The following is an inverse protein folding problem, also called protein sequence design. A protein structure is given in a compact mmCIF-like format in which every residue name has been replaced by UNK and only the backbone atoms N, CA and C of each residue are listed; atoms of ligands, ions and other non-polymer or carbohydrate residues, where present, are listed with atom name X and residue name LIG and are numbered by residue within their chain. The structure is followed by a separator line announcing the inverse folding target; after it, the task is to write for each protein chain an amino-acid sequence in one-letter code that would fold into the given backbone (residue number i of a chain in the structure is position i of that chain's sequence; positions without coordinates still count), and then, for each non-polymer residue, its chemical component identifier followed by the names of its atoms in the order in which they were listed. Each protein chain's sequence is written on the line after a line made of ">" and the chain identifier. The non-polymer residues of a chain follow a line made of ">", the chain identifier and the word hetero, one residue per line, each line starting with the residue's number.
data_IF_290062447144
#
_entry.id   IF_290062447144
#
_cell.length_a   1.000
_cell.length_b   1.000
_cell.length_c   1.000
_cell.angle_alpha   90.00
_cell.angle_beta   90.00
_cell.angle_gamma   90.00
#
_symmetry.space_group_name_H-M   'P 1'
#
loop_
_entity.id
_entity.type
_entity.pdbx_description
1 polymer ?
#
# COMPACT_ATOMS: atom_id res chain seq x y z
N UNK A 1 -2.86 31.59 35.04
CA UNK A 1 -2.06 32.92 34.26
C UNK A 1 -1.41 32.33 32.98
N UNK A 2 -1.04 33.26 31.72
CA UNK A 2 -0.57 32.55 30.35
C UNK A 2 -1.30 31.99 29.16
N UNK A 3 -2.56 33.01 28.84
CA UNK A 3 -2.65 33.50 27.61
C UNK A 3 -2.60 32.95 25.96
N UNK A 4 -3.65 32.79 26.08
CA UNK A 4 -4.00 32.24 24.31
C UNK A 4 -3.53 33.19 23.21
N UNK A 5 -2.56 32.58 22.11
CA UNK A 5 -2.96 33.27 20.96
C UNK A 5 -2.94 31.85 20.03
N UNK A 6 -4.24 31.89 18.97
CA UNK A 6 -4.98 32.40 18.22
C UNK A 6 -4.25 32.00 16.45
N UNK A 7 -4.03 30.36 15.85
CA UNK A 7 -4.10 30.06 14.94
C UNK A 7 -5.22 29.05 14.68
N UNK A 8 -6.31 28.65 15.65
CA UNK A 8 -7.63 27.79 15.41
C UNK A 8 -8.76 28.88 15.15
N UNK A 9 -8.61 29.67 14.98
CA UNK A 9 -10.66 30.91 15.07
C UNK A 9 -10.53 31.98 14.27
N UNK A 10 -10.15 31.75 13.01
CA UNK A 10 -10.76 32.76 12.00
C UNK A 10 -11.48 32.57 10.94
N UNK A 11 -11.07 30.84 10.33
CA UNK A 11 -11.95 30.01 9.69
C UNK A 11 -13.14 29.83 10.09
N UNK A 12 -13.02 29.07 11.23
CA UNK A 12 -14.72 28.77 12.39
C UNK A 12 -15.49 30.03 12.82
N UNK A 13 -14.85 30.75 13.11
CA UNK A 13 -16.13 32.06 13.20
C UNK A 13 -16.35 33.19 12.12
N UNK A 14 -16.00 32.84 11.00
CA UNK A 14 -16.21 33.65 9.70
C UNK A 14 -17.67 32.97 9.25
N UNK A 15 -17.61 31.64 9.67
CA UNK A 15 -18.81 31.10 9.23
C UNK A 15 -20.24 30.56 10.16
N UNK A 16 -19.74 31.26 11.41
CA UNK A 16 -20.45 31.70 12.31
C UNK A 16 -21.49 32.66 12.13
N UNK A 17 -20.80 33.68 11.34
CA UNK A 17 -21.22 35.13 11.32
C UNK A 17 -22.33 35.09 9.98
N UNK A 18 -22.39 34.37 9.01
CA UNK A 18 -23.14 33.59 8.14
C UNK A 18 -24.40 32.90 8.42
N UNK A 19 -24.78 32.53 9.54
CA UNK A 19 -25.83 31.78 10.01
C UNK A 19 -25.63 30.17 9.78
N UNK A 20 -24.19 29.50 9.60
CA UNK A 20 -24.54 28.24 9.73
C UNK A 20 -24.41 27.70 10.81
N UNK A 21 -25.33 26.99 11.69
CA UNK A 21 -25.01 26.68 12.83
C UNK A 21 -25.05 25.30 13.31
N UNK A 22 -24.94 24.52 11.43
CA UNK A 22 -24.46 22.78 11.95
C UNK A 22 -23.51 22.41 10.67
N UNK A 23 -22.06 22.61 11.68
CA UNK A 23 -20.76 21.20 11.28
C UNK A 23 -21.50 20.13 11.80
N UNK A 24 -22.46 19.73 11.18
CA UNK A 24 -22.52 18.24 10.85
C UNK A 24 -21.54 17.87 9.94
N UNK A 25 -20.69 16.78 10.58
CA UNK A 25 -19.51 15.91 9.34
C UNK A 25 -20.69 15.78 8.39
N UNK A 26 -20.68 16.81 7.24
CA UNK A 26 -21.00 16.54 5.98
C UNK A 26 -20.44 15.79 5.05
N UNK A 27 -21.44 14.61 5.84
CA UNK A 27 -21.46 13.30 4.82
C UNK A 27 -22.55 13.66 4.44
N UNK A 28 -22.92 14.23 3.32
CA UNK A 28 -24.11 13.74 2.30
C UNK A 28 -24.26 12.67 2.22
N UNK A 29 -25.31 11.75 2.86
CA UNK A 29 -25.56 10.55 2.51
C UNK A 29 -26.74 10.93 1.09
N UNK A 30 -26.19 11.05 0.46
CA UNK A 30 -26.87 10.92 -0.96
C UNK A 30 -27.14 9.73 -1.09
N UNK A 31 -28.54 9.16 -0.99
CA UNK A 31 -29.53 7.73 -1.22
C UNK A 31 -28.77 6.74 -2.03
N UNK A 32 -27.66 7.36 -2.66
CA UNK A 32 -26.79 6.21 -4.37
C UNK A 32 -26.43 4.94 -3.42
N UNK A 33 -27.06 3.87 -3.50
CA UNK A 33 -26.99 2.54 -3.21
C UNK A 33 -25.36 2.16 -4.02
N UNK A 34 -24.74 2.04 -3.01
CA UNK A 34 -23.20 1.51 -2.82
C UNK A 34 -23.49 -0.15 -2.54
N UNK A 35 -22.26 -0.81 -3.03
CA UNK A 35 -21.45 -1.77 -2.86
C UNK A 35 -20.82 -1.94 -1.45
N UNK A 36 -20.91 -2.59 -0.77
CA UNK A 36 -20.35 -3.13 0.55
C UNK A 36 -18.60 -2.68 0.52
N UNK A 37 -18.07 -2.03 1.28
CA UNK A 37 -16.37 -2.30 0.97
C UNK A 37 -15.62 -3.28 1.12
N UNK A 38 -15.12 -3.81 0.23
CA UNK A 38 -14.21 -4.62 0.32
C UNK A 38 -12.84 -5.12 1.13
N UNK A 39 -12.52 -5.29 2.10
CA UNK A 39 -11.07 -5.45 2.79
C UNK A 39 -9.87 -6.35 2.58
N UNK A 40 -8.83 -5.94 2.23
CA UNK A 40 -7.83 -7.27 1.89
C UNK A 40 -8.26 -8.32 2.56
N UNK A 41 -7.21 -9.37 2.44
CA UNK A 41 -7.83 -10.62 3.06
C UNK A 41 -6.29 -10.88 3.78
N UNK A 42 -6.76 -10.66 4.73
CA UNK A 42 -5.21 -10.57 6.43
C UNK A 42 -4.79 -12.03 6.16
N UNK A 43 -5.29 -13.27 5.78
CA UNK A 43 -4.69 -14.48 5.84
C UNK A 43 -3.38 -14.33 4.78
N UNK A 44 -4.12 -13.60 3.52
CA UNK A 44 -3.27 -14.05 2.58
C UNK A 44 -1.86 -13.06 2.64
N UNK A 45 -2.09 -12.03 3.34
CA UNK A 45 -1.00 -11.00 3.97
C UNK A 45 -0.16 -12.07 4.33
N UNK A 46 -0.46 -12.19 5.57
CA UNK A 46 0.20 -13.10 6.51
C UNK A 46 1.27 -14.30 5.92
N UNK A 47 0.44 -14.93 4.62
CA UNK A 47 1.13 -15.76 4.32
C UNK A 47 1.92 -15.87 3.09
N UNK A 48 1.89 -14.53 2.32
CA UNK A 48 2.85 -13.95 1.61
C UNK A 48 4.16 -13.12 2.13
N UNK A 49 3.72 -12.86 3.60
CA UNK A 49 4.63 -12.37 4.82
C UNK A 49 4.89 -13.32 5.18
N UNK A 50 5.23 -14.64 5.13
CA UNK A 50 5.56 -16.00 6.15
C UNK A 50 6.31 -16.34 4.80
N UNK A 51 6.14 -16.40 3.36
CA UNK A 51 6.94 -17.16 2.53
C UNK A 51 8.39 -15.89 2.73
N UNK A 52 8.22 -14.64 2.27
CA UNK A 52 9.27 -13.83 2.11
C UNK A 52 10.38 -14.09 3.32
N UNK A 53 9.62 -14.09 5.02
CA UNK A 53 10.32 -14.01 6.05
C UNK A 53 11.25 -15.12 6.13
N UNK A 54 10.94 -16.53 5.07
CA UNK A 54 11.43 -17.41 5.46
C UNK A 54 12.66 -17.56 4.31
N UNK A 55 12.59 -16.93 3.47
CA UNK A 55 13.89 -16.42 2.33
C UNK A 55 14.59 -15.86 3.19
N UNK A 56 14.17 -14.68 3.80
CA UNK A 56 15.60 -13.85 4.26
C UNK A 56 16.14 -14.68 5.67
N UNK A 57 15.04 -15.10 6.22
CA UNK A 57 16.23 -15.56 7.10
C UNK A 57 17.00 -17.04 6.75
N UNK A 58 17.01 -17.78 5.83
CA UNK A 58 17.25 -18.45 5.11
C UNK A 58 18.74 -17.59 4.55
N UNK A 59 18.38 -16.90 4.03
CA UNK A 59 19.36 -15.69 3.75
C UNK A 59 20.36 -15.15 4.45
N UNK A 60 20.03 -14.89 5.69
CA UNK A 60 20.71 -14.15 6.70
C UNK A 60 21.50 -14.99 7.35
N UNK A 61 21.20 -16.58 7.72
CA UNK A 61 21.54 -17.75 8.25
C UNK A 61 22.81 -17.88 7.31
N UNK A 62 23.04 -18.01 6.25
CA UNK A 62 23.56 -18.24 5.13
C UNK A 62 24.80 -17.20 5.32
N UNK A 63 24.07 -15.86 5.32
CA UNK A 63 25.42 -15.37 5.12
C UNK A 63 26.19 -14.96 6.70
N UNK A 64 25.63 -14.89 7.92
CA UNK A 64 26.37 -15.08 8.88
C UNK A 64 27.38 -16.17 9.21
N UNK A 65 27.06 -17.35 8.45
CA UNK A 65 28.30 -18.12 8.91
C UNK A 65 29.04 -18.18 7.65
N UNK A 66 28.73 -17.74 6.87
CA UNK A 66 30.14 -17.92 5.70
C UNK A 66 30.60 -16.33 5.66
N UNK A 67 30.21 -15.42 6.59
CA UNK A 67 30.79 -14.04 6.78
C UNK A 67 31.92 -14.08 7.84
N UNK A 68 31.04 -14.41 9.31
CA UNK A 68 32.42 -15.02 10.61
C UNK A 68 32.88 -15.96 10.24
N UNK A 69 32.49 -17.21 9.78
CA UNK A 69 33.27 -18.19 9.88
C UNK A 69 34.89 -18.00 9.80
N UNK A 70 35.26 -16.99 9.03
CA UNK A 70 36.70 -16.91 8.84
C UNK A 70 36.83 -15.37 8.48
N UNK A 71 36.22 -14.47 9.49
CA UNK A 71 36.11 -12.88 9.31
C UNK A 71 37.59 -12.81 10.23
N UNK A 72 38.30 -13.25 10.98
CA UNK A 72 39.71 -12.65 11.56
C UNK A 72 40.63 -13.11 10.77
N UNK A 73 40.56 -13.29 9.78
CA UNK A 73 41.83 -14.05 8.92
C UNK A 73 41.92 -13.64 7.64
N UNK A 74 40.71 -12.76 6.89
CA UNK A 74 40.25 -12.25 5.60
C UNK A 74 40.98 -10.77 5.68
N UNK A 75 41.46 -10.59 4.15
CA UNK A 75 41.55 -9.40 3.76
C UNK A 75 40.49 -8.53 3.34
N UNK A 76 40.17 -6.78 3.16
CA UNK A 76 39.30 -6.50 2.65
C UNK A 76 38.77 -7.22 1.03
N UNK A 77 39.63 -7.77 0.44
CA UNK A 77 39.86 -8.37 -0.98
C UNK A 77 38.98 -9.75 -0.65
N UNK A 78 39.10 -10.26 0.42
CA UNK A 78 38.42 -11.73 0.34
C UNK A 78 37.43 -11.76 1.08
N UNK A 79 37.22 -10.49 1.76
CA UNK A 79 35.67 -10.42 2.31
C UNK A 79 34.79 -10.25 0.94
N UNK A 80 35.21 -9.01 0.61
CA UNK A 80 34.79 -9.09 -1.09
C UNK A 80 34.28 -9.63 -1.85
N UNK A 81 35.06 -11.05 -2.11
CA UNK A 81 35.02 -11.84 -2.65
C UNK A 81 33.77 -12.84 -2.46
N UNK A 82 33.79 -13.06 -0.88
CA UNK A 82 33.31 -14.47 0.16
C UNK A 82 31.58 -13.13 -0.42
N UNK A 83 31.47 -11.86 -0.05
CA UNK A 83 30.21 -11.43 -0.12
C UNK A 83 29.62 -11.15 -1.44
N UNK A 84 30.48 -11.37 -2.76
CA UNK A 84 29.60 -11.21 -4.01
C UNK A 84 29.44 -12.56 -4.19
N UNK A 85 30.10 -13.42 -3.65
CA UNK A 85 29.88 -15.26 -3.63
C UNK A 85 28.32 -15.25 -3.25
N UNK A 86 28.23 -14.76 -2.15
CA UNK A 86 26.58 -14.39 -1.57
C UNK A 86 25.61 -14.04 -1.82
N UNK A 87 26.01 -12.63 -2.54
CA UNK A 87 25.12 -12.10 -3.49
C UNK A 87 24.55 -12.87 -4.87
N UNK A 88 25.75 -13.57 -5.57
CA UNK A 88 25.25 -14.37 -6.94
C UNK A 88 24.03 -15.89 -6.45
N UNK A 89 24.85 -16.30 -4.97
CA UNK A 89 23.42 -17.68 -4.79
C UNK A 89 22.61 -16.91 -4.02
N UNK A 90 22.13 -15.75 -3.93
CA UNK A 90 21.08 -16.22 -3.31
C UNK A 90 20.35 -14.99 -4.27
N UNK A 91 20.93 -14.02 -4.70
CA UNK A 91 20.13 -13.89 -6.28
C UNK A 91 19.17 -14.74 -7.02
N UNK A 92 20.12 -15.76 -7.19
CA UNK A 92 19.46 -17.22 -8.11
C UNK A 92 18.45 -17.55 -7.37
N UNK A 93 18.90 -17.65 -6.04
CA UNK A 93 17.34 -18.62 -5.05
C UNK A 93 16.39 -17.74 -4.94
N UNK A 94 16.46 -15.99 -4.99
CA UNK A 94 15.41 -15.29 -5.06
C UNK A 94 15.07 -15.49 -6.37
N UNK A 95 15.65 -15.22 -7.62
CA UNK A 95 15.29 -15.52 -8.99
C UNK A 95 14.12 -16.47 -9.18
N UNK A 96 14.59 -17.61 -8.55
CA UNK A 96 13.46 -18.61 -9.12
C UNK A 96 12.07 -18.82 -8.03
N UNK A 97 12.83 -18.05 -6.51
CA UNK A 97 11.14 -18.08 -5.61
C UNK A 97 10.65 -16.98 -5.90
N UNK A 98 10.77 -15.84 -6.60
CA UNK A 98 10.16 -14.96 -6.58
C UNK A 98 9.20 -14.78 -7.32
N UNK A 99 9.10 -15.70 -8.46
CA UNK A 99 8.14 -15.88 -9.58
C UNK A 99 6.76 -17.02 -9.18
N UNK A 100 7.43 -18.18 -8.38
CA UNK A 100 6.90 -18.72 -7.96
C UNK A 100 5.48 -18.47 -6.79
N UNK A 101 6.18 -17.20 -5.99
CA UNK A 101 5.58 -16.46 -4.86
C UNK A 101 4.69 -15.67 -5.34
N UNK A 102 5.07 -14.66 -6.22
CA UNK A 102 4.43 -13.53 -7.03
C UNK A 102 2.70 -14.43 -7.52
N UNK A 103 3.08 -15.23 -8.39
CA UNK A 103 2.28 -15.95 -9.33
C UNK A 103 1.34 -16.67 -8.31
N UNK A 104 1.67 -17.38 -7.13
CA UNK A 104 0.61 -17.35 -5.99
C UNK A 104 0.04 -16.86 -5.05
N UNK A 105 0.32 -15.39 -5.13
CA UNK A 105 0.11 -14.02 -4.62
C UNK A 105 -0.98 -13.23 -5.50
N UNK A 106 -0.45 -13.18 -6.52
CA UNK A 106 -1.98 -12.97 -7.54
C UNK A 106 -3.02 -13.37 -7.76
N UNK A 107 -2.90 -14.96 -7.86
CA UNK A 107 -3.52 -15.52 -8.24
C UNK A 107 -4.36 -15.96 -6.77
N UNK A 108 -4.07 -15.87 -5.74
CA UNK A 108 -5.00 -16.32 -4.50
C UNK A 108 -5.84 -14.88 -3.85
N UNK A 109 -4.84 -13.69 -4.39
CA UNK A 109 -5.76 -12.35 -4.01
C UNK A 109 -6.67 -12.62 -4.81
N UNK A 110 -6.53 -12.54 -6.60
CA UNK A 110 -7.73 -12.46 -7.87
C UNK A 110 -8.97 -13.29 -7.08
N UNK A 111 -9.13 -14.84 -6.70
CA UNK A 111 -9.47 -15.84 -5.94
C UNK A 111 -10.25 -14.92 -4.75
N UNK A 112 -9.82 -14.34 -3.75
CA UNK A 112 -10.65 -13.78 -2.97
C UNK A 112 -11.22 -12.49 -2.60
N UNK A 113 -10.79 -11.76 -4.09
CA UNK A 113 -11.31 -10.37 -4.40
C UNK A 113 -12.48 -11.15 -5.31
N UNK A 114 -12.73 -11.50 -6.14
CA UNK A 114 -13.88 -12.16 -6.92
C UNK A 114 -15.07 -12.39 -6.41
N UNK A 115 -14.70 -13.43 -5.24
CA UNK A 115 -15.52 -14.39 -4.05
C UNK A 115 -16.05 -13.22 -3.16
N UNK A 116 -15.34 -11.87 -2.98
CA UNK A 116 -15.85 -11.18 -2.13
C UNK A 116 -16.74 -10.22 -2.60
N UNK A 117 -16.48 -10.06 -4.08
CA UNK A 117 -17.15 -9.03 -4.64
C UNK A 117 -18.16 -9.63 -5.53
N UNK A 118 -18.29 -11.07 -5.88
CA UNK A 118 -19.45 -11.75 -6.24
C UNK A 118 -20.57 -12.00 -4.78
N UNK A 119 -20.22 -12.39 -3.74
CA UNK A 119 -20.90 -11.81 -2.57
C UNK A 119 -21.76 -10.20 -2.75
N UNK A 120 -20.75 -9.29 -2.63
CA UNK A 120 -21.20 -7.76 -2.77
C UNK A 120 -22.31 -7.57 -3.48
N UNK A 121 -21.99 -8.50 -5.28
CA UNK A 121 -22.94 -7.92 -6.07
C UNK A 121 -24.19 -9.21 -6.09
N UNK A 122 -24.70 -10.08 -5.10
CA UNK A 122 -25.39 -10.63 -4.71
C UNK A 122 -26.10 -9.94 -3.75
N UNK A 123 -25.72 -9.53 -3.49
CA UNK A 123 -26.65 -8.35 -2.13
C UNK A 123 -27.15 -7.27 -2.45
N UNK A 124 -27.31 -7.24 -3.77
CA UNK A 124 -27.64 -5.79 -4.43
C UNK A 124 -28.23 -6.62 -5.56
N UNK A 125 -28.22 -7.71 -5.88
CA UNK A 125 -29.00 -8.04 -6.99
C UNK A 125 -28.93 -8.33 -8.28
N UNK A 126 -27.36 -8.21 -8.20
CA UNK A 126 -26.69 -8.34 -9.92
C UNK A 126 -26.01 -9.69 -9.54
N UNK A 127 -26.44 -10.54 -10.97
CA UNK A 127 -25.85 -11.68 -11.29
C UNK A 127 -24.95 -11.89 -12.50
N UNK A 128 -24.25 -10.85 -12.56
CA UNK A 128 -23.21 -11.05 -13.26
C UNK A 128 -21.59 -10.63 -12.69
N UNK A 129 -20.62 -11.78 -12.90
CA UNK A 129 -19.59 -11.55 -12.48
C UNK A 129 -18.37 -11.55 -13.11
N UNK A 130 -17.99 -11.24 -13.43
CA UNK A 130 -16.81 -10.77 -14.39
C UNK A 130 -15.43 -11.26 -14.04
N UNK A 131 -14.89 -12.19 -14.26
CA UNK A 131 -13.18 -12.38 -13.91
C UNK A 131 -12.29 -11.08 -14.04
N UNK A 132 -11.27 -11.10 -12.92
CA UNK A 132 -10.20 -10.26 -13.34
C UNK A 132 -9.83 -10.86 -14.96
N UNK A 133 -9.19 -9.44 -15.55
CA UNK A 133 -8.76 -9.82 -16.95
C UNK A 133 -6.98 -10.35 -16.42
N UNK A 134 -6.70 -11.22 -17.15
CA UNK A 134 -5.37 -12.11 -16.75
C UNK A 134 -4.57 -10.96 -17.28
N UNK A 135 -3.93 -9.92 -18.28
CA UNK A 135 -3.20 -8.72 -18.13
C UNK A 135 -2.85 -7.82 -16.91
N UNK A 136 -4.06 -7.47 -15.71
CA UNK A 136 -3.66 -7.05 -14.65
C UNK A 136 -3.29 -7.96 -14.13
N UNK A 137 -3.56 -9.62 -14.21
CA UNK A 137 -2.92 -10.45 -12.61
C UNK A 137 -1.40 -10.81 -13.31
N UNK A 138 -1.16 -10.38 -14.58
CA UNK A 138 0.03 -10.47 -14.71
C UNK A 138 1.23 -9.24 -14.49
N UNK A 139 0.53 -8.07 -14.53
CA UNK A 139 0.70 -7.11 -14.15
C UNK A 139 1.13 -6.94 -12.78
N UNK A 140 0.42 -7.62 -11.90
CA UNK A 140 0.45 -8.37 -10.38
C UNK A 140 2.03 -8.95 -10.34
N UNK A 141 1.72 -9.76 -11.06
CA UNK A 141 2.91 -11.47 -10.80
C UNK A 141 4.16 -10.18 -11.19
N UNK A 142 4.60 -9.07 -12.11
CA UNK A 142 5.93 -9.07 -12.61
C UNK A 142 6.31 -7.71 -11.41
N UNK A 143 4.97 -7.11 -11.11
CA UNK A 143 5.75 -5.68 -10.15
C UNK A 143 5.39 -6.63 -8.42
N UNK A 144 5.01 -7.73 -8.31
CA UNK A 144 5.43 -8.31 -6.53
C UNK A 144 6.87 -9.27 -7.16
N UNK A 145 7.09 -9.99 -8.18
CA UNK A 145 8.38 -10.66 -8.86
C UNK A 145 9.65 -9.64 -8.62
N UNK A 146 9.75 -8.56 -8.94
CA UNK A 146 10.69 -7.46 -8.92
C UNK A 146 10.73 -6.95 -7.36
N UNK A 147 9.90 -6.85 -6.47
CA UNK A 147 9.61 -6.54 -5.38
C UNK A 147 10.19 -7.33 -4.73
N UNK A 148 10.29 -9.00 -4.74
CA UNK A 148 11.04 -9.82 -3.92
C UNK A 148 12.13 -9.81 -4.64
N UNK A 149 12.58 -9.43 -5.85
CA UNK A 149 13.77 -9.54 -6.33
C UNK A 149 14.95 -8.26 -5.66
N UNK A 150 14.09 -7.45 -5.14
CA UNK A 150 15.05 -6.18 -4.85
C UNK A 150 14.91 -6.26 -3.36
N UNK A 151 14.79 -7.62 -2.57
CA UNK A 151 15.09 -8.39 -1.14
C UNK A 151 16.38 -8.11 -1.04
N UNK A 152 16.91 -9.26 -1.50
CA UNK A 152 18.61 -9.44 -1.68
C UNK A 152 19.36 -8.20 -1.95
N UNK A 153 19.35 -7.03 -2.81
CA UNK A 153 19.85 -6.21 -3.35
C UNK A 153 19.75 -5.18 -2.50
N UNK A 154 19.05 -5.07 -1.71
CA UNK A 154 19.03 -3.87 -0.22
C UNK A 154 19.50 -4.45 0.92
N UNK A 155 19.23 -5.77 1.20
CA UNK A 155 20.15 -6.56 2.21
C UNK A 155 21.62 -6.62 1.65
N UNK A 156 21.83 -6.83 0.37
CA UNK A 156 23.61 -7.10 0.79
C UNK A 156 24.24 -6.10 0.43
N UNK A 157 23.28 -4.78 -0.46
CA UNK A 157 24.27 -3.12 -0.40
C UNK A 157 24.23 -2.84 1.58
N UNK A 158 23.61 -3.16 2.60
CA UNK A 158 24.05 -3.11 4.23
C UNK A 158 24.66 -4.04 4.47
N UNK A 159 24.70 -5.22 3.79
CA UNK A 159 26.53 -5.93 4.60
C UNK A 159 27.35 -5.72 3.78
N UNK A 160 27.45 -5.43 2.42
CA UNK A 160 28.77 -5.26 1.78
C UNK A 160 29.25 -3.70 2.98
N UNK A 161 28.82 -2.73 2.96
CA UNK A 161 29.32 -1.34 3.74
C UNK A 161 29.59 -2.16 5.06
N UNK A 162 28.69 -2.81 5.93
CA UNK A 162 28.96 -3.24 7.16
C UNK A 162 30.08 -4.01 7.34
N UNK A 163 30.54 -4.84 6.18
CA UNK A 163 31.90 -5.88 6.20
C UNK A 163 32.84 -4.82 6.17
N UNK A 164 33.11 -4.13 5.15
CA UNK A 164 34.17 -3.07 5.00
C UNK A 164 34.36 -2.47 6.14
N UNK A 165 33.36 -1.67 6.61
CA UNK A 165 33.56 -0.74 7.74
C UNK A 165 34.29 -1.75 9.10
N UNK A 166 33.92 -3.17 9.36
CA UNK A 166 34.31 -3.63 10.11
C UNK A 166 36.14 -4.30 9.92
N UNK A 167 36.09 -4.56 8.77
CA UNK A 167 37.54 -4.91 8.22
C UNK A 167 38.78 -3.43 8.53
N UNK A 168 38.09 -2.02 7.82
CA UNK A 168 38.64 -1.22 8.17
C UNK A 168 38.94 -0.44 9.23
N UNK A 169 38.19 -0.63 10.47
CA UNK A 169 38.14 -0.15 11.51
C UNK A 169 38.53 -1.29 12.68
N UNK A 170 38.76 -2.59 12.60
CA UNK A 170 39.27 -3.77 13.17
C UNK A 170 37.95 -4.28 14.38
N UNK A 171 36.67 -3.58 13.47
CA UNK A 171 35.43 -4.38 14.62
C UNK A 171 35.98 -5.85 15.26
N UNK A 172 35.19 -6.54 16.20
CA UNK A 172 35.00 -7.60 17.01
C UNK A 172 34.11 -8.30 15.54
N UNK A 173 34.39 -9.46 15.48
CA UNK A 173 33.27 -10.51 14.90
C UNK A 173 31.99 -10.76 15.83
N UNK A 174 31.69 -10.51 16.74
CA UNK A 174 30.68 -10.06 17.42
C UNK A 174 29.63 -8.45 17.40
N UNK A 175 30.71 -7.48 17.13
CA UNK A 175 30.39 -6.68 16.80
C UNK A 175 29.44 -6.38 15.45
N UNK A 176 30.62 -7.07 14.60
CA UNK A 176 30.44 -7.46 13.10
C UNK A 176 28.52 -8.20 13.06
N UNK A 177 28.81 -9.31 13.80
CA UNK A 177 27.18 -10.26 13.69
C UNK A 177 26.07 -9.09 14.38
N UNK A 178 26.28 -8.58 15.35
CA UNK A 178 25.27 -7.50 15.50
C UNK A 178 24.77 -6.35 14.87
N UNK A 179 26.03 -6.00 13.86
CA UNK A 179 25.40 -4.94 12.91
C UNK A 179 24.87 -5.43 11.35
N UNK A 180 25.31 -7.20 11.19
CA UNK A 180 24.66 -7.92 10.27
C UNK A 180 23.23 -8.07 10.79
N UNK A 181 22.95 -8.43 11.87
CA UNK A 181 21.43 -8.62 12.60
C UNK A 181 20.73 -7.78 12.37
N UNK A 182 21.14 -5.99 12.28
CA UNK A 182 20.46 -5.10 12.20
C UNK A 182 20.33 -5.04 11.02
N UNK A 183 20.94 -5.33 10.05
CA UNK A 183 20.37 -5.27 8.62
C UNK A 183 19.30 -5.98 8.24
N UNK A 184 19.56 -7.55 8.95
CA UNK A 184 18.15 -8.62 8.88
C UNK A 184 16.85 -7.79 9.46
N UNK A 185 16.98 -6.77 10.33
CA UNK A 185 15.66 -5.96 11.11
C UNK A 185 15.28 -5.26 10.52
N UNK A 186 16.05 -4.64 9.72
CA UNK A 186 15.61 -3.46 8.60
C UNK A 186 15.06 -4.28 7.61
N UNK A 187 15.45 -5.19 7.02
CA UNK A 187 14.73 -6.00 5.48
C UNK A 187 13.79 -6.98 6.49
N UNK A 188 13.75 -7.21 7.46
CA UNK A 188 12.25 -7.90 7.94
C UNK A 188 11.50 -6.84 8.04
N UNK A 189 11.77 -5.63 8.35
CA UNK A 189 10.80 -4.64 9.00
C UNK A 189 10.13 -4.54 7.13
N UNK A 190 10.99 -4.12 5.89
CA UNK A 190 10.57 -4.15 4.79
C UNK A 190 9.18 -4.96 4.28
N UNK A 191 10.10 -6.31 4.57
CA UNK A 191 9.39 -7.48 3.54
C UNK A 191 7.65 -7.29 4.39
N UNK A 192 7.47 -6.70 5.69
CA UNK A 192 6.15 -6.43 6.24
C UNK A 192 5.90 -5.72 5.75
N UNK A 193 6.19 -4.45 5.23
CA UNK A 193 5.30 -3.19 4.40
C UNK A 193 5.21 -3.64 2.94
N UNK A 194 5.95 -4.16 2.21
CA UNK A 194 5.64 -4.75 1.15
C UNK A 194 4.76 -6.35 1.49
N UNK A 195 4.56 -6.81 1.92
CA UNK A 195 3.49 -7.74 2.15
C UNK A 195 2.02 -6.82 2.77
N UNK A 196 2.27 -5.64 3.28
CA UNK A 196 0.72 -5.37 3.75
C UNK A 196 0.11 -4.24 2.58
N UNK A 197 1.08 -3.84 2.12
CA UNK A 197 1.24 -2.63 0.60
C UNK A 197 0.41 -3.34 -0.45
N UNK A 198 1.00 -4.34 -0.46
CA UNK A 198 0.87 -5.20 -2.01
C UNK A 198 -0.31 -6.07 -1.65
N UNK A 199 -0.67 -6.48 -0.84
CA UNK A 199 -2.16 -7.00 0.00
C UNK A 199 -3.20 -6.02 -0.79
N UNK A 200 -3.49 -4.84 0.13
CA UNK A 200 -3.87 -3.59 -0.27
C UNK A 200 -3.94 -3.54 -1.56
N UNK A 201 -3.21 -2.55 -2.07
CA UNK A 201 -3.13 -2.30 -3.32
C UNK A 201 -3.62 -2.99 -4.62
N UNK A 202 -3.40 -4.53 -4.46
CA UNK A 202 -3.81 -5.52 -5.45
C UNK A 202 -5.22 -5.81 -5.06
N UNK A 203 -5.74 -5.88 -3.92
CA UNK A 203 -7.31 -5.85 -3.75
C UNK A 203 -8.06 -4.74 -4.40
N UNK A 204 -7.58 -3.49 -4.22
CA UNK A 204 -8.32 -2.39 -4.88
C UNK A 204 -8.01 -2.08 -6.13
N UNK A 205 -6.83 -2.76 -6.66
CA UNK A 205 -6.59 -2.69 -8.31
C UNK A 205 -7.71 -3.79 -8.69
N UNK A 206 -7.82 -5.08 -8.37
CA UNK A 206 -8.33 -5.95 -8.96
C UNK A 206 -10.53 -5.66 -8.53
N UNK A 207 -10.64 -4.70 -7.71
CA UNK A 207 -11.80 -4.88 -7.51
C UNK A 207 -12.13 -3.40 -8.25
N UNK A 208 -11.30 -2.46 -8.71
CA UNK A 208 -11.24 -1.76 -9.91
C UNK A 208 -10.90 -2.19 -11.22
N UNK A 209 -10.84 -3.35 -11.67
CA UNK A 209 -10.86 -4.13 -12.72
C UNK A 209 -12.16 -4.86 -13.15
N UNK A 210 -12.87 -5.41 -11.76
CA UNK A 210 -14.00 -6.51 -11.87
C UNK A 210 -15.43 -4.71 -12.63
N UNK A 211 -14.97 -3.49 -11.41
CA UNK A 211 -16.22 -2.26 -11.84
C UNK A 211 -16.04 -1.40 -13.00
N UNK A 212 -14.69 -2.16 -13.82
CA UNK A 212 -14.62 -1.43 -15.24
C UNK A 212 -15.27 -2.32 -16.47
N UNK A 213 -15.16 -3.85 -15.66
CA UNK A 213 -15.62 -4.77 -16.65
C UNK A 213 -17.16 -4.81 -16.77
N UNK A 214 -17.68 -4.51 -15.45
CA UNK A 214 -19.20 -4.06 -15.33
C UNK A 214 -20.06 -2.80 -15.82
N UNK A 215 -18.64 -1.54 -16.12
CA UNK A 215 -19.50 0.09 -16.03
C UNK A 215 -19.72 0.43 -15.29
N UNK A 216 -19.05 0.14 -13.96
CA UNK A 216 -19.68 1.22 -12.85
C UNK A 216 -18.28 1.93 -13.21
N UNK A 217 -18.82 3.75 -13.03
CA UNK A 217 -18.26 4.77 -13.35
C UNK A 217 -17.83 5.20 -11.95
N UNK A 218 -18.53 5.23 -10.96
CA UNK A 218 -18.00 6.08 -9.96
C UNK A 218 -18.04 5.29 -8.67
N UNK A 219 -17.35 5.71 -7.43
CA UNK A 219 -17.29 5.05 -6.29
C UNK A 219 -16.93 6.27 -5.16
N UNK A 220 -17.84 5.88 -4.13
CA UNK A 220 -17.40 6.59 -2.44
C UNK A 220 -15.75 5.94 -2.28
N UNK A 221 -15.18 6.96 -1.58
CA UNK A 221 -13.82 6.82 -1.06
C UNK A 221 -14.37 6.25 0.20
N UNK A 222 -13.78 5.55 1.13
CA UNK A 222 -13.97 4.94 2.66
C UNK A 222 -12.23 4.87 3.11
N UNK A 223 -12.32 5.54 3.93
CA UNK A 223 -11.28 5.80 4.97
C UNK A 223 -11.26 4.69 5.37
N UNK A 224 -10.27 3.55 6.02
CA UNK A 224 -10.29 2.46 7.09
C UNK A 224 -8.89 2.92 7.89
N UNK A 225 -9.53 3.24 9.29
CA UNK A 225 -9.07 3.43 10.41
C UNK A 225 -7.79 2.37 10.43
N UNK A 226 -6.50 2.23 9.83
CA UNK A 226 -5.30 1.14 10.33
C UNK A 226 -4.30 1.24 10.41
N UNK A 227 -3.52 2.25 10.58
CA UNK A 227 -2.17 2.76 10.13
C UNK A 227 -1.74 4.18 11.87
N UNK A 228 -1.18 3.55 11.89
CA UNK A 228 -0.26 4.73 13.97
C UNK A 228 -0.30 5.60 12.99
N UNK A 229 -0.12 6.76 11.61
CA UNK A 229 -0.14 7.64 11.57
C UNK A 229 -0.99 7.46 10.39
N UNK A 230 -1.99 8.60 10.57
CA UNK A 230 -3.24 9.33 9.47
C UNK A 230 -2.84 9.99 8.65
N UNK A 231 -2.86 9.99 7.63
CA UNK A 231 -2.98 10.72 6.51
C UNK A 231 -4.36 12.01 6.40
N UNK A 232 -4.46 12.86 7.63
CA UNK A 232 -5.89 13.77 7.68
C UNK A 232 -6.17 13.86 5.83
N UNK A 233 -5.69 14.04 4.78
CA UNK A 233 -6.18 14.63 3.56
C UNK A 233 -7.01 13.35 3.11
N UNK A 234 -6.72 12.09 3.78
CA UNK A 234 -7.49 10.55 3.28
C UNK A 234 -8.41 10.65 4.16
N UNK A 235 -8.28 10.87 5.55
CA UNK A 235 -9.50 11.11 6.45
C UNK A 235 -10.59 12.37 5.71
N UNK A 236 -10.10 13.15 5.43
CA UNK A 236 -11.31 14.12 5.17
C UNK A 236 -11.62 13.78 3.73
N UNK A 237 -11.00 12.89 3.00
CA UNK A 237 -11.65 12.21 2.07
C UNK A 237 -13.17 11.18 1.98
N UNK A 238 -12.92 10.70 2.82
CA UNK A 238 -13.94 9.66 3.59
C UNK A 238 -15.34 10.22 2.97
N UNK A 239 -16.10 9.23 2.43
CA UNK A 239 -17.58 9.91 1.97
C UNK A 239 -17.53 10.18 0.27
N UNK A 240 -16.22 10.84 -0.05
CA UNK A 240 -16.48 11.60 -1.09
C UNK A 240 -16.89 10.90 -2.77
N UNK A 241 -17.06 11.12 -3.27
CA UNK A 241 -17.82 10.27 -4.87
C UNK A 241 -16.68 10.75 -5.63
N UNK A 242 -15.95 9.87 -6.41
CA UNK A 242 -15.26 10.08 -7.22
C UNK A 242 -15.31 8.89 -8.83
N UNK A 243 -14.26 9.26 -9.54
CA UNK A 243 -14.73 8.61 -10.69
C UNK A 243 -13.16 7.83 -10.88
N UNK A 244 -14.13 6.42 -10.84
CA UNK A 244 -12.96 4.80 -10.66
C UNK A 244 -11.47 5.37 -11.89
N UNK A 245 -12.02 5.72 -12.75
CA UNK A 245 -11.42 5.66 -13.73
C UNK A 245 -9.49 6.64 -13.66
N UNK A 246 -10.46 7.89 -13.11
CA UNK A 246 -9.46 8.80 -12.53
C UNK A 246 -9.05 9.05 -11.49
N UNK A 247 -9.61 8.54 -10.25
CA UNK A 247 -9.66 8.88 -8.84
C UNK A 247 -9.95 9.53 -8.21
N UNK A 248 -9.76 9.97 -6.69
CA UNK A 248 -10.00 10.91 -6.00
C UNK A 248 -9.15 12.57 -6.15
N UNK A 249 -9.20 12.95 -6.33
CA UNK A 249 -8.92 14.60 -5.95
C UNK A 249 -8.36 14.61 -4.44
N UNK A 250 -7.46 14.54 -4.37
CA UNK A 250 -6.22 14.37 -2.88
C UNK A 250 -5.16 14.89 -2.76
N UNK A 251 -5.34 15.98 -1.91
CA UNK A 251 -3.95 17.05 -2.42
C UNK A 251 -3.43 17.76 -3.13
N UNK A 252 -4.22 17.71 -4.10
CA UNK A 252 -4.25 18.35 -5.63
C UNK A 252 -3.54 17.67 -6.73
N UNK A 253 -3.87 15.99 -6.34
CA UNK A 253 -3.37 15.27 -7.26
C UNK A 253 -4.71 14.15 -7.00
N UNK A 254 -4.76 13.47 -8.47
CA UNK A 254 -5.80 12.56 -8.54
C UNK A 254 -5.22 11.13 -7.70
N UNK A 255 -5.71 10.40 -7.14
CA UNK A 255 -4.98 9.04 -6.35
C UNK A 255 -6.11 8.51 -5.62
N UNK A 256 -5.68 7.05 -6.44
CA UNK A 256 -6.79 5.88 -6.41
C UNK A 256 -6.64 5.77 -4.74
N UNK A 257 -7.71 4.53 -4.07
CA UNK A 257 -7.53 3.94 -2.50
C UNK A 257 -6.33 2.78 -2.91
N UNK A 258 -5.59 2.96 -2.00
CA UNK A 258 -4.49 1.85 -1.97
C UNK A 258 -3.43 1.85 -2.93
N UNK A 259 -3.33 3.33 -3.51
CA UNK A 259 -2.18 3.82 -4.70
C UNK A 259 -1.18 4.02 -4.07
N UNK A 260 -1.11 5.07 -2.77
CA UNK A 260 0.07 5.19 -2.26
C UNK A 260 -0.01 3.93 -1.12
N UNK A 261 1.86 3.86 -1.11
CA UNK A 261 2.65 3.22 0.08
C UNK A 261 2.16 3.35 1.61
N UNK A 262 1.63 2.11 1.58
CA UNK A 262 0.93 1.93 3.39
C UNK A 262 -0.47 2.39 3.30
N UNK A 263 -1.31 2.82 2.02
CA UNK A 263 -2.69 3.23 2.13
C UNK A 263 -3.55 2.12 2.14
N UNK A 264 -4.33 1.83 3.74
CA UNK A 264 -5.17 1.17 3.73
C UNK A 264 -6.96 1.69 3.20
N UNK A 265 -6.83 2.78 2.59
CA UNK A 265 -8.24 2.97 2.21
C UNK A 265 -8.45 2.11 1.15
N UNK A 266 -9.86 1.82 1.18
CA UNK A 266 -10.80 1.03 -0.08
C UNK A 266 -11.89 2.16 -0.55
N UNK A 267 -12.79 1.81 -1.54
CA UNK A 267 -13.90 2.21 -2.16
C UNK A 267 -15.16 1.35 -2.18
N UNK A 268 -16.00 1.95 -2.19
CA UNK A 268 -17.36 1.17 -2.07
C UNK A 268 -18.74 1.84 -3.41
N UNK A 269 -18.00 1.18 -4.39
CA UNK A 269 -18.91 1.06 -5.96
C UNK A 269 -20.11 1.43 -5.66
N UNK A 270 -20.38 2.73 -6.53
CA UNK A 270 -21.91 2.98 -6.93
C UNK A 270 -22.69 2.21 -8.23
N UNK A 271 -23.86 2.25 -7.67
CA UNK A 271 -24.67 1.30 -8.02
C UNK A 271 -25.56 2.55 -8.87
N UNK A 272 -25.04 2.77 -9.86
CA UNK A 272 -26.37 4.20 -10.73
C UNK A 272 -27.56 3.23 -11.17
N UNK A 273 -28.56 4.83 -10.52
CA UNK A 273 -30.03 4.07 -11.31
C UNK A 273 -30.40 4.96 -12.36
N UNK A 274 -30.89 5.33 -13.42
CA UNK A 274 -31.46 6.24 -14.43
C UNK A 274 -31.78 7.41 -13.84
N UNK A 275 -30.54 8.46 -14.57
CA UNK A 275 -30.93 9.70 -13.72
C UNK A 275 -30.34 10.47 -12.82
N UNK A 276 -29.08 9.30 -12.11
CA UNK A 276 -28.27 9.73 -11.53
C UNK A 276 -26.96 9.99 -11.18
N UNK A 277 -26.40 9.91 -12.90
CA UNK A 277 -25.39 10.38 -13.40
C UNK A 277 -24.94 12.26 -13.10
N UNK A 278 -26.05 12.45 -13.63
CA UNK A 278 -25.62 13.94 -13.78
C UNK A 278 -25.89 14.77 -12.04
N UNK A 279 -26.27 14.01 -11.23
CA UNK A 279 -26.89 14.52 -9.31
C UNK A 279 -24.80 13.83 -9.06
N UNK A 280 -24.08 13.06 -9.31
CA UNK A 280 -22.89 12.55 -9.09
C UNK A 280 -22.41 13.57 -9.85
N UNK A 281 -21.94 13.82 -11.07
CA UNK A 281 -21.02 14.73 -11.06
C UNK A 281 -21.13 15.98 -10.60
N UNK A 282 -22.75 16.95 -10.79
CA UNK A 282 -22.73 17.67 -9.33
C UNK A 282 -21.90 17.71 -8.15
N UNK A 283 -22.59 16.44 -7.43
CA UNK A 283 -21.93 16.07 -5.99
C UNK A 283 -20.00 16.22 -6.35
N UNK A 284 -19.63 15.35 -7.06
CA UNK A 284 -18.04 15.41 -7.36
C UNK A 284 -17.29 17.02 -8.14
N UNK A 285 -17.95 17.93 -8.21
CA UNK A 285 -17.98 19.19 -8.61
C UNK A 285 -17.55 19.76 -7.39
N UNK A 286 -19.20 19.58 -6.53
CA UNK A 286 -19.05 20.63 -5.38
C UNK A 286 -17.88 20.40 -4.38
N UNK A 287 -17.89 18.92 -4.21
CA UNK A 287 -16.54 18.40 -3.97
C UNK A 287 -15.02 18.82 -4.00
N UNK A 288 -15.11 19.66 -5.47
CA UNK A 288 -14.30 20.55 -5.90
C UNK A 288 -13.77 21.88 -5.35
N UNK A 289 -15.07 22.46 -5.48
CA UNK A 289 -15.55 24.08 -5.39
C UNK A 289 -14.76 24.15 -3.72
N UNK A 290 -15.50 23.69 -3.06
CA UNK A 290 -15.50 23.91 -2.10
C UNK A 290 -13.81 24.46 -1.00
N UNK A 291 -13.49 23.31 -1.65
CA UNK A 291 -11.73 23.09 -1.13
C UNK A 291 -11.06 23.88 -1.91
N UNK A 292 -11.27 24.49 -3.20
CA UNK A 292 -10.92 26.22 -3.87
C UNK A 292 -10.84 27.28 -2.66
N UNK A 293 -11.97 27.03 -2.01
CA UNK A 293 -12.18 27.55 -0.86
C UNK A 293 -11.55 28.00 0.16
N UNK A 294 -11.14 26.81 0.45
CA UNK A 294 -10.40 26.41 1.69
C UNK A 294 -8.93 26.61 1.87
N UNK A 295 -8.73 26.14 0.72
CA UNK A 295 -7.50 26.69 0.10
C UNK A 295 -6.92 28.21 0.13
N UNK A 296 -7.84 28.78 0.30
CA UNK A 296 -7.50 30.77 0.13
C UNK A 296 -7.79 31.14 -1.42
N UNK A 297 -7.96 30.20 -2.19
CA UNK A 297 -7.96 30.59 -3.77
C UNK A 297 -9.41 31.25 -3.82
N UNK A 298 -9.37 32.40 -3.73
CA UNK A 298 -10.61 33.13 -4.70
C UNK A 298 -10.27 33.95 -5.73
N UNK A 299 -10.84 33.32 -6.55
CA UNK A 299 -11.19 34.23 -7.47
C UNK A 299 -12.18 35.01 -7.17
#
# INVERSE_FOLDING_TARGET
>A
MKLISKSISISLVLLKLNGIDNIDCFCYNVGMKTLKPMKANKGVEMEYRKRLDKLLDAMNKSVLYWILADYGNRTAKEMARAIQKRIKQWDKVFGSKAEDIAIWFATTVKKHTEIGFRTALRGVGINRYPSIPNNVVNAVELENEDLIRSIPEKYFLGISTVAMMAIMYDWSADMLQKEIEKRHGITWRRIRTIARDQTHKTNELYKKAICDNLGIKYARWVYTWRSETQRESHVAADGRLFDISKGCLIDGEYIFPGELINCNCSFAPVIEEPGDEEEIKREIEKNRYYRKIARGDKK
#
